data_IF_331881116846
#
_entry.id   IF_331881116846
#
_cell.length_a   1.000
_cell.length_b   1.000
_cell.length_c   1.000
_cell.angle_alpha   90.00
_cell.angle_beta   90.00
_cell.angle_gamma   90.00
#
_symmetry.space_group_name_H-M   'P 1'
#
loop_
_entity.id
_entity.type
_entity.pdbx_description
1 polymer ?
#
# COMPACT_ATOMS: atom_id res chain seq x y z
N UNK A 1 5.53 5.48 2.39
CA UNK A 1 4.81 3.75 2.89
C UNK A 1 6.66 3.19 2.14
N UNK A 2 7.05 2.14 2.90
CA UNK A 2 8.17 1.27 2.34
C UNK A 2 7.39 0.28 1.13
N UNK A 3 8.28 -0.05 -0.02
CA UNK A 3 7.75 -1.15 -0.79
C UNK A 3 8.57 -2.57 -0.69
N UNK A 4 9.12 -3.11 -1.26
CA UNK A 4 10.06 -4.39 -1.01
C UNK A 4 11.43 -4.31 -1.56
N UNK A 5 11.63 -3.09 -2.21
CA UNK A 5 13.33 -2.85 -2.67
C UNK A 5 13.67 -1.85 -1.52
N UNK A 6 13.53 -1.42 -0.61
CA UNK A 6 14.08 -0.60 0.65
C UNK A 6 14.99 -1.20 1.24
N UNK A 7 15.84 -0.66 1.58
CA UNK A 7 17.28 -0.66 2.58
C UNK A 7 16.55 -0.36 4.07
N UNK A 8 16.23 -1.72 4.22
CA UNK A 8 15.38 -1.99 5.84
C UNK A 8 16.59 -1.59 6.85
N UNK A 9 17.95 -1.51 6.91
CA UNK A 9 19.02 -1.55 7.74
C UNK A 9 18.77 -0.28 8.36
N UNK A 10 18.83 0.51 7.10
CA UNK A 10 18.62 2.30 6.86
C UNK A 10 17.72 3.41 7.57
N UNK A 11 16.92 2.35 6.69
CA UNK A 11 15.07 3.01 7.18
C UNK A 11 14.80 2.37 8.89
N UNK A 12 15.26 1.39 9.44
CA UNK A 12 14.86 1.10 11.00
C UNK A 12 16.05 1.51 11.91
N UNK A 13 17.15 2.42 11.16
CA UNK A 13 17.96 3.11 11.63
C UNK A 13 17.23 4.39 12.66
N UNK A 14 16.45 4.65 11.50
CA UNK A 14 15.84 6.25 11.94
C UNK A 14 14.78 6.11 12.96
N UNK A 15 14.57 7.29 14.30
CA UNK A 15 13.66 7.22 15.01
C UNK A 15 12.42 6.96 14.48
N UNK A 16 12.01 6.71 15.70
CA UNK A 16 10.24 6.55 15.07
C UNK A 16 9.38 7.96 15.99
N UNK A 17 8.64 8.27 15.29
CA UNK A 17 8.36 9.48 15.64
C UNK A 17 6.40 9.40 15.60
N UNK A 18 5.77 10.02 16.08
CA UNK A 18 4.06 10.37 16.00
C UNK A 18 3.63 11.47 15.00
N UNK A 19 3.17 11.25 13.93
CA UNK A 19 2.89 12.25 12.84
C UNK A 19 1.37 11.76 12.60
N UNK A 20 0.24 12.78 12.42
CA UNK A 20 -0.76 12.60 12.44
C UNK A 20 -1.61 11.30 12.45
N UNK A 21 -1.55 10.39 13.39
CA UNK A 21 -2.65 9.51 14.20
C UNK A 21 -1.17 8.52 14.19
N UNK A 22 -0.67 8.14 12.96
CA UNK A 22 0.24 6.71 13.16
C UNK A 22 2.17 7.05 13.35
N UNK A 23 2.78 6.13 13.17
CA UNK A 23 4.20 6.26 13.42
C UNK A 23 4.98 6.05 12.19
N UNK A 24 6.11 7.56 12.24
CA UNK A 24 6.86 7.74 10.62
C UNK A 24 8.33 7.28 11.08
N UNK A 25 8.66 7.32 10.04
CA UNK A 25 9.95 7.74 10.32
C UNK A 25 10.31 9.16 9.24
N UNK A 26 11.05 10.72 10.18
CA UNK A 26 11.40 11.46 8.69
C UNK A 26 12.82 10.94 8.34
N UNK A 27 12.47 10.74 7.21
CA UNK A 27 13.74 10.69 6.21
C UNK A 27 14.76 12.01 5.83
N UNK A 28 13.94 12.93 6.05
CA UNK A 28 14.72 14.60 5.69
C UNK A 28 12.98 15.56 5.94
N UNK A 29 13.14 16.37 6.29
CA UNK A 29 12.03 17.15 7.33
C UNK A 29 10.88 17.10 6.08
N UNK A 30 10.78 17.41 4.58
CA UNK A 30 9.57 17.21 3.58
C UNK A 30 9.73 15.81 2.94
N UNK A 31 10.33 14.50 3.36
CA UNK A 31 10.25 13.71 3.12
C UNK A 31 9.77 12.23 4.21
N UNK A 32 8.28 11.82 4.61
CA UNK A 32 8.12 11.12 5.46
C UNK A 32 7.80 9.95 5.13
N UNK A 33 8.39 8.64 5.80
CA UNK A 33 7.80 7.29 5.18
C UNK A 33 6.85 6.87 6.52
N UNK A 34 5.45 6.41 5.56
CA UNK A 34 4.43 6.37 6.51
C UNK A 34 4.70 4.55 7.79
N UNK A 35 4.97 4.29 8.28
CA UNK A 35 5.09 3.02 8.64
C UNK A 35 3.82 2.29 8.44
N UNK A 36 4.31 0.76 8.36
CA UNK A 36 3.04 -0.24 8.05
C UNK A 36 2.21 -0.40 9.57
N UNK A 37 1.09 -0.76 8.78
CA UNK A 37 -0.25 -1.05 10.15
C UNK A 37 -0.53 -0.12 11.02
N UNK A 38 -0.30 1.62 10.13
CA UNK A 38 -0.97 2.57 10.64
C UNK A 38 -2.33 3.04 10.27
N UNK A 39 -3.23 3.61 11.15
CA UNK A 39 -3.91 4.67 10.31
C UNK A 39 -3.79 6.11 10.13
N UNK A 40 -3.74 7.03 9.45
CA UNK A 40 -3.48 8.66 9.38
C UNK A 40 -4.26 9.37 8.69
N UNK A 41 -4.21 10.82 9.68
CA UNK A 41 -4.89 11.61 9.03
C UNK A 41 -4.42 12.40 8.31
N UNK A 42 -4.70 12.37 6.85
CA UNK A 42 -4.20 12.80 5.48
C UNK A 42 -5.17 13.98 5.01
N UNK A 43 -5.21 15.16 5.05
CA UNK A 43 -6.12 16.12 4.80
C UNK A 43 -6.93 16.04 4.69
N UNK A 44 -7.74 15.21 5.93
CA UNK A 44 -9.32 15.21 6.93
C UNK A 44 -9.40 13.95 6.53
N UNK A 45 -8.99 13.05 5.22
CA UNK A 45 -9.15 11.80 4.95
C UNK A 45 -8.65 10.36 5.92
N UNK A 46 -9.13 9.70 6.60
CA UNK A 46 -8.53 8.45 7.24
C UNK A 46 -7.93 6.89 6.08
N UNK A 47 -6.42 7.27 6.42
CA UNK A 47 -5.76 6.51 5.13
C UNK A 47 -5.31 5.01 6.27
N UNK A 48 -5.62 3.64 5.82
CA UNK A 48 -4.63 2.91 6.41
C UNK A 48 -4.04 2.98 5.72
N UNK A 49 -2.55 2.50 5.99
CA UNK A 49 -1.33 2.17 5.60
C UNK A 49 -0.67 0.60 5.67
N UNK A 50 0.00 0.33 4.64
CA UNK A 50 0.33 -1.23 4.35
C UNK A 50 1.59 -1.25 3.39
N UNK A 51 2.74 -0.71 3.74
CA UNK A 51 4.04 -1.36 3.04
C UNK A 51 3.95 -2.96 2.84
N UNK A 52 5.32 -3.14 1.75
CA UNK A 52 5.82 -3.98 1.97
C UNK A 52 5.31 -5.21 0.36
N UNK A 53 6.16 -6.67 0.10
CA UNK A 53 5.52 -7.66 -1.24
C UNK A 53 6.59 -8.22 -0.44
N UNK A 54 6.32 -9.56 -1.07
CA UNK A 54 7.00 -10.37 -1.84
C UNK A 54 7.67 -10.56 -2.83
N UNK A 55 9.57 -10.20 -2.69
CA UNK A 55 10.27 -9.97 -4.33
C UNK A 55 10.03 -11.22 -5.02
N UNK A 56 9.84 -11.30 -6.30
CA UNK A 56 9.90 -12.30 -7.65
C UNK A 56 11.39 -13.07 -7.63
N UNK A 57 12.21 -11.33 -7.30
CA UNK A 57 13.57 -11.94 -7.80
C UNK A 57 14.78 -11.95 -6.72
N UNK A 58 13.81 -12.21 -5.67
CA UNK A 58 15.10 -12.91 -4.42
C UNK A 58 15.83 -13.30 -4.74
N UNK A 59 15.77 -14.40 -5.09
CA UNK A 59 17.00 -15.26 -5.46
C UNK A 59 18.07 -14.84 -6.11
N UNK A 60 17.87 -14.33 -6.88
CA UNK A 60 19.30 -13.45 -7.58
C UNK A 60 19.57 -12.04 -6.89
N UNK A 61 19.10 -11.70 -6.04
CA UNK A 61 19.75 -10.74 -4.84
C UNK A 61 20.68 -11.04 -3.54
N UNK A 62 21.11 -10.16 -3.63
CA UNK A 62 22.18 -10.29 -2.07
C UNK A 62 21.46 -9.99 -0.89
N UNK A 63 21.07 -10.58 0.04
CA UNK A 63 20.49 -10.19 1.17
C UNK A 63 21.49 -9.43 2.00
N UNK A 64 21.32 -8.52 3.12
CA UNK A 64 21.82 -7.09 3.07
C UNK A 64 22.23 -6.57 2.35
N UNK A 65 22.14 -6.45 1.01
CA UNK A 65 22.41 -5.46 0.12
C UNK A 65 21.91 -5.06 -0.69
N UNK A 66 20.56 -6.53 -1.63
CA UNK A 66 19.94 -5.62 -2.66
C UNK A 66 18.20 -6.10 -1.64
N UNK A 67 18.69 -7.32 -0.93
CA UNK A 67 17.36 -7.80 -0.46
C UNK A 67 17.46 -7.59 0.97
N UNK A 68 16.43 -7.66 1.98
CA UNK A 68 15.70 -7.94 2.52
C UNK A 68 14.91 -8.70 3.43
N UNK A 69 14.84 -9.37 4.29
CA UNK A 69 13.52 -10.53 4.85
C UNK A 69 12.32 -9.34 4.90
N UNK A 70 12.70 -8.26 5.97
CA UNK A 70 11.76 -7.31 6.18
C UNK A 70 10.80 -6.53 4.74
N UNK A 71 11.32 -7.08 3.89
CA UNK A 71 10.49 -6.91 3.09
C UNK A 71 9.04 -7.32 3.02
N UNK A 72 9.16 -8.25 3.47
CA UNK A 72 7.41 -9.24 4.52
C UNK A 72 7.31 -8.30 5.50
N UNK A 73 5.98 -7.86 6.11
CA UNK A 73 5.69 -7.48 6.98
C UNK A 73 5.87 -8.85 8.33
N UNK A 74 6.30 -8.60 9.21
CA UNK A 74 6.14 -9.46 10.61
C UNK A 74 4.68 -9.61 11.33
N UNK A 75 4.71 -10.77 11.79
CA UNK A 75 3.18 -10.90 12.50
C UNK A 75 2.92 -9.35 13.83
N UNK A 76 3.73 -9.25 14.08
CA UNK A 76 3.99 -8.35 15.16
C UNK A 76 3.31 -6.71 14.32
N UNK A 77 4.06 -6.58 12.86
CA UNK A 77 3.39 -5.16 11.96
C UNK A 77 1.56 -5.91 11.32
N UNK A 78 1.88 -6.78 11.29
CA UNK A 78 0.53 -7.13 10.92
C UNK A 78 -0.63 -7.21 11.76
N UNK A 79 -0.37 -7.53 12.96
CA UNK A 79 -1.35 -7.45 14.17
C UNK A 79 -1.53 -5.81 14.82
N UNK A 80 -0.29 -4.78 14.46
CA UNK A 80 -0.87 -3.88 14.78
C UNK A 80 -1.53 -2.97 13.59
N UNK A 81 -1.62 -3.35 12.33
CA UNK A 81 -2.63 -2.78 11.33
C UNK A 81 -4.06 -3.15 11.82
N UNK A 82 -4.25 -4.98 12.52
CA UNK A 82 -5.24 -4.85 12.95
C UNK A 82 -5.59 -4.03 13.87
N UNK A 83 -5.21 -3.99 15.31
CA UNK A 83 -5.42 -3.19 16.05
C UNK A 83 -6.13 -1.77 15.48
N UNK A 84 -4.68 -1.45 15.08
CA UNK A 84 -5.35 -0.11 14.45
C UNK A 84 -6.59 0.37 13.49
N UNK A 85 -6.92 -0.47 12.82
CA UNK A 85 -8.04 -0.33 12.10
C UNK A 85 -9.52 -1.17 13.47
N UNK A 86 -9.08 -1.67 14.31
CA UNK A 86 -10.26 -2.06 14.82
C UNK A 86 -10.29 -1.03 16.15
N UNK A 87 -9.54 0.08 16.61
CA UNK A 87 -9.46 1.48 16.97
C UNK A 87 -10.65 2.37 16.36
N UNK A 88 -10.30 1.91 14.88
CA UNK A 88 -11.30 3.05 13.75
C UNK A 88 -12.33 2.19 13.54
N UNK A 89 -13.01 1.22 14.12
CA UNK A 89 -13.99 0.27 14.08
C UNK A 89 -14.06 0.10 12.43
N UNK A 90 -12.84 -0.73 11.78
CA UNK A 90 -12.63 -0.74 10.79
C UNK A 90 -13.15 0.53 9.33
N UNK A 91 -12.96 1.43 9.85
CA UNK A 91 -13.71 2.34 8.86
C UNK A 91 -12.53 3.20 8.24
N UNK A 92 -11.74 3.31 7.15
CA UNK A 92 -11.09 4.26 6.63
C UNK A 92 -11.87 5.07 5.78
N UNK A 93 -11.33 5.86 5.12
CA UNK A 93 -11.32 6.72 3.84
C UNK A 93 -10.61 6.09 2.84
N UNK A 94 -8.97 5.73 2.99
CA UNK A 94 -8.63 5.18 2.13
C UNK A 94 -7.31 4.15 2.47
N UNK A 95 -7.57 3.24 1.32
CA UNK A 95 -6.03 1.79 1.69
C UNK A 95 -5.09 2.80 1.23
N UNK A 96 -4.03 2.54 1.31
CA UNK A 96 -2.37 3.03 0.80
C UNK A 96 -1.79 1.95 1.16
N UNK A 97 -1.19 0.69 0.01
CA UNK A 97 -0.30 -0.54 0.47
C UNK A 97 0.42 -0.58 -1.02
N UNK A 98 1.49 -1.39 -0.84
CA UNK A 98 2.06 -1.28 -1.99
C UNK A 98 1.92 -2.97 -3.17
N UNK A 99 1.27 -3.97 -2.18
CA UNK A 99 0.98 -5.19 -2.68
C UNK A 99 -0.78 -4.69 -2.88
N UNK A 100 -1.17 -5.48 -3.57
CA UNK A 100 -2.78 -5.35 -3.84
C UNK A 100 -3.17 -6.38 -2.65
N UNK A 101 -4.85 -6.53 -2.41
CA UNK A 101 -5.52 -7.57 -2.32
C UNK A 101 -4.76 -8.88 -3.07
N UNK A 102 -5.30 -9.93 -2.53
CA UNK A 102 -5.11 -11.44 -3.13
C UNK A 102 -6.19 -11.68 -4.63
N UNK A 103 -7.72 -11.20 -4.51
CA UNK A 103 -8.22 -11.34 -5.82
C UNK A 103 -7.88 -10.03 -6.75
N UNK A 104 -7.75 -8.92 -6.54
CA UNK A 104 -6.93 -7.59 -7.01
C UNK A 104 -5.76 -8.16 -7.96
N UNK A 105 -4.67 -8.28 -7.13
CA UNK A 105 -3.77 -9.25 -7.39
C UNK A 105 -3.79 -10.37 -8.60
N UNK A 106 -4.86 -11.11 -8.49
CA UNK A 106 -5.32 -12.43 -9.53
C UNK A 106 -5.46 -11.98 -10.82
N UNK A 107 -6.37 -10.81 -10.33
CA UNK A 107 -6.66 -10.03 -11.68
C UNK A 107 -5.81 -9.26 -12.23
N UNK A 108 -4.91 -8.79 -11.41
CA UNK A 108 -3.66 -8.03 -12.48
C UNK A 108 -3.10 -8.70 -13.17
N UNK A 109 -2.59 -10.30 -12.49
CA UNK A 109 -1.80 -10.97 -13.37
C UNK A 109 -2.33 -11.81 -14.51
N UNK A 110 -3.44 -11.88 -14.24
CA UNK A 110 -4.60 -12.48 -15.56
C UNK A 110 -4.00 -11.93 -16.57
N UNK A 111 -3.30 -13.02 -17.67
CA UNK A 111 -2.94 -12.84 -18.86
C UNK A 111 -1.64 -13.38 -18.97
N UNK A 112 -0.90 -12.96 -17.47
CA UNK A 112 0.69 -13.28 -17.40
C UNK A 112 1.00 -14.90 -17.19
N UNK A 113 1.58 -15.60 -18.22
CA UNK A 113 1.57 -17.41 -18.35
C UNK A 113 1.16 -18.01 -17.02
N UNK A 114 0.84 -19.19 -17.11
CA UNK A 114 0.31 -20.30 -16.00
C UNK A 114 1.67 -19.99 -14.77
N UNK A 115 2.50 -20.02 -14.82
CA UNK A 115 3.86 -19.93 -13.95
C UNK A 115 3.50 -18.64 -13.16
N UNK A 116 3.09 -17.54 -13.16
CA UNK A 116 2.98 -16.60 -12.26
C UNK A 116 1.52 -16.75 -11.76
N UNK A 117 0.57 -17.44 -11.60
CA UNK A 117 -0.93 -18.24 -11.17
C UNK A 117 -0.88 -18.54 -9.73
N UNK A 118 0.39 -19.96 -9.62
CA UNK A 118 0.97 -20.12 -8.40
C UNK A 118 1.54 -19.74 -7.66
N UNK A 119 2.30 -18.21 -7.99
CA UNK A 119 2.87 -17.06 -6.90
C UNK A 119 1.85 -16.26 -6.24
N UNK A 120 0.58 -16.11 -6.76
CA UNK A 120 -0.72 -14.99 -6.55
C UNK A 120 -0.43 -14.82 -4.96
N UNK A 121 -0.66 -16.51 -4.22
CA UNK A 121 -1.06 -16.07 -2.60
C UNK A 121 0.32 -15.95 -1.92
N UNK A 122 0.38 -14.70 -1.17
CA UNK A 122 1.92 -14.90 0.04
C UNK A 122 0.49 -13.92 1.33
N UNK A 123 1.62 -13.89 2.40
CA UNK A 123 1.19 -13.32 3.64
C UNK A 123 0.78 -12.03 3.31
N UNK A 124 1.31 -10.84 2.51
CA UNK A 124 0.45 -9.25 2.14
C UNK A 124 -0.51 -9.45 1.42
N UNK A 125 -0.45 -10.45 0.74
CA UNK A 125 -1.44 -10.18 -0.36
C UNK A 125 -2.52 -10.77 0.40
N UNK A 126 -2.82 -11.69 1.28
CA UNK A 126 -3.42 -12.64 2.10
C UNK A 126 -3.75 -11.60 3.04
N UNK A 127 -2.92 -10.87 3.79
CA UNK A 127 -4.01 -9.80 4.92
C UNK A 127 -4.50 -8.95 4.18
N UNK A 128 -3.94 -8.30 3.09
CA UNK A 128 -4.88 -7.39 2.53
C UNK A 128 -6.25 -7.73 2.07
N UNK A 129 -6.10 -8.92 1.96
CA UNK A 129 -7.96 -9.63 1.39
C UNK A 129 -8.11 -9.72 2.45
N UNK A 130 -8.07 -9.89 3.93
CA UNK A 130 -8.57 -9.67 4.67
C UNK A 130 -9.07 -8.76 5.34
N UNK A 131 -8.31 -7.34 5.08
CA UNK A 131 -8.59 -6.30 4.99
C UNK A 131 -9.85 -5.80 4.38
N UNK A 132 -9.53 -5.72 3.01
CA UNK A 132 -10.83 -5.87 1.56
C UNK A 132 -12.12 -6.10 2.27
N UNK A 133 -11.81 -7.12 2.90
CA UNK A 133 -13.46 -8.30 2.94
C UNK A 133 -13.91 -7.68 4.65
N UNK A 134 -12.82 -6.86 5.00
CA UNK A 134 -13.68 -6.77 6.94
C UNK A 134 -13.65 -5.60 7.49
N UNK A 135 -13.13 -4.75 6.41
CA UNK A 135 -13.11 -3.09 6.71
C UNK A 135 -13.91 -2.49 5.85
N UNK A 136 -14.33 -1.41 5.86
CA UNK A 136 -15.02 0.05 5.56
C UNK A 136 -14.41 0.92 5.00
N UNK A 137 -13.98 1.01 3.46
CA UNK A 137 -12.86 1.75 3.00
C UNK A 137 -13.66 2.40 1.77
N UNK A 138 -13.44 3.75 1.05
CA UNK A 138 -13.21 4.09 -0.23
C UNK A 138 -12.49 3.56 -1.56
N UNK A 139 -11.15 4.33 -1.47
CA UNK A 139 -10.59 3.99 -2.53
C UNK A 139 -9.31 3.47 -1.59
N UNK A 140 -8.79 2.81 -2.87
CA UNK A 140 -7.48 2.23 -2.75
C UNK A 140 -6.50 2.31 -3.71
N UNK A 141 -5.45 2.39 -3.06
CA UNK A 141 -4.19 2.76 -4.18
C UNK A 141 -3.13 2.02 -3.71
N UNK A 142 -2.55 1.16 -4.64
CA UNK A 142 -1.40 0.51 -4.46
C UNK A 142 -0.46 0.04 -5.75
N UNK A 143 0.77 -0.57 -5.66
CA UNK A 143 2.45 0.03 -6.55
C UNK A 143 2.33 -1.37 -7.17
N UNK A 144 3.46 -2.05 -6.67
CA UNK A 144 4.25 -3.49 -7.16
C UNK A 144 4.48 -3.62 -8.56
N UNK A 145 3.18 -3.15 -9.47
CA UNK A 145 2.87 -4.16 -10.38
C UNK A 145 3.43 -4.06 -11.46
N UNK A 146 3.95 -2.50 -11.42
CA UNK A 146 4.57 -1.43 -12.67
C UNK A 146 3.31 -1.43 -13.72
N UNK A 147 2.23 -1.21 -13.05
CA UNK A 147 1.42 -0.74 -13.84
C UNK A 147 0.19 0.35 -13.46
N UNK A 148 -0.15 1.16 -14.24
CA UNK A 148 -1.52 2.09 -14.47
C UNK A 148 -2.77 1.11 -14.91
N UNK A 149 -3.56 0.90 -13.91
CA UNK A 149 -4.59 0.14 -14.02
C UNK A 149 -5.66 0.21 -12.53
N UNK A 150 -7.36 0.35 -13.24
CA UNK A 150 -8.28 0.19 -12.02
C UNK A 150 -8.91 -1.10 -12.37
N UNK A 151 -9.48 -1.82 -11.18
CA UNK A 151 -10.44 -3.00 -10.89
C UNK A 151 -11.31 -1.95 -10.23
N UNK A 152 -12.54 -3.39 -9.63
CA UNK A 152 -13.60 -3.09 -9.56
C UNK A 152 -14.71 -2.50 -10.16
N UNK A 153 -16.05 -2.74 -9.94
CA UNK A 153 -16.97 -1.99 -11.03
C UNK A 153 -17.09 -0.73 -11.18
N UNK A 154 -16.49 0.18 -9.70
CA UNK A 154 -16.65 1.33 -9.50
C UNK A 154 -15.01 1.83 -9.56
N UNK A 155 -14.14 1.12 -10.26
CA UNK A 155 -12.68 1.98 -10.29
C UNK A 155 -12.07 2.20 -9.12
N UNK A 156 -13.04 1.63 -7.69
CA UNK A 156 -12.17 1.99 -6.16
C UNK A 156 -10.87 1.15 -6.03
N UNK A 157 -10.05 0.54 -7.04
CA UNK A 157 -8.87 -0.30 -6.73
C UNK A 157 -8.10 0.87 -7.69
N UNK A 158 -6.80 1.25 -7.75
CA UNK A 158 -5.57 1.98 -8.41
C UNK A 158 -4.90 1.58 -8.18
N UNK A 159 -3.80 1.10 -9.32
CA UNK A 159 -2.65 0.37 -9.53
C UNK A 159 -2.16 1.42 -9.90
N UNK A 160 -1.28 1.94 -9.60
CA UNK A 160 0.00 2.99 -9.69
C UNK A 160 1.30 2.54 -9.83
N UNK A 161 1.86 3.30 -11.09
CA UNK A 161 3.21 3.43 -11.45
C UNK A 161 3.84 5.01 -12.28
N UNK A 162 3.34 5.30 -12.86
CA UNK A 162 3.77 6.64 -13.37
C UNK A 162 2.78 7.43 -13.30
N UNK A 163 1.05 7.10 -13.30
CA UNK A 163 0.19 8.10 -12.85
C UNK A 163 -0.10 9.22 -11.64
N UNK A 164 -0.07 10.10 -11.65
CA UNK A 164 -0.27 11.09 -10.44
C UNK A 164 -1.65 11.11 -10.64
N UNK A 165 -2.76 10.90 -9.31
CA UNK A 165 -4.07 10.65 -9.26
C UNK A 165 -4.22 11.95 -7.54
N UNK A 166 -5.01 12.69 -8.35
CA UNK A 166 -5.59 13.60 -7.31
C UNK A 166 -7.15 12.76 -6.68
N UNK A 167 -7.24 12.84 -5.33
CA UNK A 167 -8.43 12.25 -4.32
C UNK A 167 -9.24 14.05 -4.17
N UNK A 168 -10.29 13.93 -4.66
CA UNK A 168 -11.13 15.25 -4.38
C UNK A 168 -12.78 14.03 -3.66
N UNK A 169 -12.98 14.88 -2.76
CA UNK A 169 -14.88 14.74 -2.74
C UNK A 169 -15.71 15.01 -3.45
N UNK A 170 -16.84 14.35 -3.62
CA UNK A 170 -17.70 14.71 -4.46
C UNK A 170 -18.78 15.76 -3.78
N UNK A 171 -19.52 16.19 -4.19
CA UNK A 171 -20.65 16.88 -4.08
C UNK A 171 -21.43 16.19 -2.41
N UNK A 172 -21.71 14.86 -2.51
CA UNK A 172 -22.42 14.08 -2.07
C UNK A 172 -21.59 13.31 -0.42
N UNK A 173 -20.43 13.96 -0.32
CA UNK A 173 -19.33 13.58 0.80
C UNK A 173 -18.46 11.91 0.24
N UNK A 174 -18.99 11.45 -1.10
CA UNK A 174 -17.90 10.59 -1.62
C UNK A 174 -16.63 10.88 -1.61
N UNK A 175 -15.78 9.85 -2.21
CA UNK A 175 -14.33 10.14 -3.01
C UNK A 175 -14.53 9.71 -4.19
N UNK A 176 -13.57 10.73 -5.02
CA UNK A 176 -13.76 10.10 -6.39
C UNK A 176 -11.96 10.43 -6.59
N UNK A 177 -11.66 9.87 -7.78
CA UNK A 177 -10.11 10.19 -8.04
C UNK A 177 -10.12 10.50 -9.43
N UNK A 178 -9.05 11.94 -9.84
CA UNK A 178 -8.68 11.62 -11.56
C UNK A 178 -7.08 11.51 -11.48
N UNK A 179 -6.75 11.11 -12.60
CA UNK A 179 -5.18 10.75 -12.92
C UNK A 179 -5.24 12.62 -13.33
N UNK A 180 -3.94 12.94 -12.54
CA UNK A 180 -3.44 14.25 -12.41
C UNK A 180 -2.35 13.90 -14.04
N UNK A 181 -1.53 13.64 -14.56
CA UNK A 181 -0.78 13.52 -15.31
C UNK A 181 -0.62 14.63 -16.96
N UNK A 182 -2.07 14.79 -17.19
CA UNK A 182 -2.43 15.76 -18.26
C UNK A 182 -2.00 17.20 -17.97
N UNK A 183 -1.82 17.63 -16.77
CA UNK A 183 -1.84 18.97 -17.12
C UNK A 183 -0.09 19.63 -17.78
N UNK A 184 -0.59 19.67 -19.02
CA UNK A 184 0.61 19.59 -19.71
C UNK A 184 1.67 20.83 -19.04
N UNK A 185 2.86 20.96 -19.17
CA UNK A 185 3.78 21.55 -18.74
C UNK A 185 3.85 22.81 -20.08
N UNK A 186 3.41 23.35 -20.33
CA UNK A 186 3.22 24.61 -21.37
C UNK A 186 4.56 25.19 -21.29
#
# INVERSE_FOLDING_TARGET
MDGNHENFDRLGALPKERWHGGSVHFIRPSVIHLMRGGVFELCGLKAFVMGGAVSVDKASREPGVSWWPQEVPDDGELAAGIRALDEHGRKVDLVLSHEAPLNIKRAALAGCGSGYVDRTSDPVSNYLQWVDETCDWKLWFFGHHHEDRSFGDEAQYRMLFHDIVEVTRDGRGGLDYQVANDRGVS
#
